data_IF_331940621630
#
_entry.id   IF_331940621630
#
_cell.length_a   1.000
_cell.length_b   1.000
_cell.length_c   1.000
_cell.angle_alpha   90.00
_cell.angle_beta   90.00
_cell.angle_gamma   90.00
#
_symmetry.space_group_name_H-M   'P 1'
#
loop_
_entity.id
_entity.type
_entity.pdbx_description
1 polymer ?
#
# COMPACT_ATOMS: atom_id res chain seq x y z
N UNK A 1 -2.37 -11.72 -23.60
CA UNK A 1 -3.41 -12.43 -22.52
C UNK A 1 -2.73 -12.83 -21.26
N UNK A 2 -3.02 -12.81 -20.09
CA UNK A 2 -2.30 -12.90 -18.95
C UNK A 2 -2.70 -14.17 -18.88
N UNK A 3 -2.08 -15.34 -18.10
CA UNK A 3 -2.06 -16.59 -17.39
C UNK A 3 -3.42 -16.37 -16.55
N UNK A 4 -4.02 -17.18 -16.66
CA UNK A 4 -5.25 -17.60 -15.19
C UNK A 4 -4.24 -17.58 -13.73
N UNK A 5 -4.96 -17.07 -12.97
CA UNK A 5 -4.59 -17.22 -11.76
C UNK A 5 -4.66 -18.91 -11.07
N UNK A 6 -3.72 -18.79 -10.39
CA UNK A 6 -3.41 -20.38 -10.22
C UNK A 6 -3.90 -19.88 -8.31
N UNK A 7 -3.35 -19.26 -7.35
CA UNK A 7 -3.86 -18.90 -6.29
C UNK A 7 -4.24 -17.33 -6.06
N UNK A 8 -5.87 -17.23 -5.53
CA UNK A 8 -6.80 -16.31 -5.84
C UNK A 8 -6.65 -16.18 -4.14
N UNK A 9 -6.25 -16.78 -3.34
CA UNK A 9 -6.44 -17.08 -1.86
C UNK A 9 -6.40 -15.13 -1.20
N UNK A 10 -5.37 -14.29 -1.41
CA UNK A 10 -5.53 -12.97 -1.38
C UNK A 10 -7.36 -12.48 -1.87
N UNK A 11 -7.05 -12.76 -3.41
CA UNK A 11 -8.56 -11.81 -3.92
C UNK A 11 -9.50 -12.36 -3.18
N UNK A 12 -9.57 -13.65 -3.12
CA UNK A 12 -11.26 -13.89 -2.12
C UNK A 12 -11.03 -13.55 -0.10
N UNK A 13 -9.89 -13.03 0.10
CA UNK A 13 -10.26 -12.92 1.18
C UNK A 13 -10.43 -11.31 1.36
N UNK A 14 -9.66 -10.42 0.47
CA UNK A 14 -10.23 -9.12 0.09
C UNK A 14 -12.24 -8.95 -0.33
N UNK A 15 -12.10 -9.55 -1.35
CA UNK A 15 -13.64 -9.76 -1.12
C UNK A 15 -14.60 -10.46 -0.25
N UNK A 16 -13.99 -10.99 0.88
CA UNK A 16 -14.29 -11.50 2.34
C UNK A 16 -15.15 -12.57 1.78
N UNK A 17 -14.52 -13.20 0.90
CA UNK A 17 -15.04 -15.03 0.73
C UNK A 17 -14.17 -15.50 1.84
N UNK A 18 -14.87 -17.26 1.92
CA UNK A 18 -13.94 -18.24 2.58
C UNK A 18 -13.08 -18.67 1.88
N UNK A 19 -11.38 -18.51 2.60
CA UNK A 19 -10.52 -19.16 2.12
C UNK A 19 -9.79 -19.88 3.38
N UNK A 20 -9.06 -20.86 2.19
CA UNK A 20 -8.81 -22.45 3.52
C UNK A 20 -7.54 -21.76 4.20
N UNK A 21 -6.72 -21.09 4.20
CA UNK A 21 -5.71 -20.02 5.08
C UNK A 21 -5.82 -18.99 4.97
N UNK A 22 -5.84 -18.45 5.83
CA UNK A 22 -4.73 -16.98 5.95
C UNK A 22 -4.14 -16.42 4.77
N UNK A 23 -4.43 -15.48 3.88
CA UNK A 23 -3.16 -15.23 2.89
C UNK A 23 -2.14 -14.06 3.60
N UNK A 24 -1.03 -14.39 3.14
CA UNK A 24 0.48 -13.46 4.13
C UNK A 24 0.91 -12.59 2.20
N UNK A 25 1.18 -11.62 2.66
CA UNK A 25 2.15 -10.86 1.75
C UNK A 25 2.89 -9.70 2.64
N UNK A 26 3.85 -9.22 2.28
CA UNK A 26 4.36 -7.99 3.94
C UNK A 26 4.36 -6.84 2.84
N UNK A 27 4.89 -5.81 3.28
CA UNK A 27 4.81 -3.99 2.89
C UNK A 27 6.44 -3.85 2.96
N UNK A 28 6.64 -3.70 1.73
CA UNK A 28 8.14 -3.99 1.30
C UNK A 28 8.94 -5.04 1.35
N UNK A 29 8.31 -6.22 0.75
CA UNK A 29 8.31 -7.63 0.71
C UNK A 29 9.66 -7.28 -0.21
N UNK A 30 9.84 -6.67 -1.42
CA UNK A 30 11.03 -6.45 -2.00
C UNK A 30 11.79 -5.21 -1.37
N UNK A 31 13.02 -5.21 -1.04
CA UNK A 31 13.58 -4.23 -0.19
C UNK A 31 15.24 -5.28 0.02
N UNK A 32 15.85 -3.94 1.11
CA UNK A 32 17.03 -3.73 1.19
C UNK A 32 17.70 -5.08 2.20
N UNK A 33 16.62 -5.37 2.83
CA UNK A 33 17.10 -6.73 3.55
C UNK A 33 17.40 -8.10 2.51
N UNK A 34 17.05 -8.17 1.87
CA UNK A 34 17.13 -9.39 0.66
C UNK A 34 18.42 -8.80 0.23
N UNK A 35 19.54 -9.92 -0.06
CA UNK A 35 20.97 -10.11 -0.38
C UNK A 35 20.93 -9.98 -2.05
N UNK A 36 19.84 -10.81 -2.66
CA UNK A 36 19.21 -10.56 -4.13
C UNK A 36 18.81 -8.74 -4.49
N UNK A 37 17.70 -8.79 -4.04
CA UNK A 37 17.71 -7.02 -4.07
C UNK A 37 19.08 -6.12 -4.16
N UNK A 38 19.62 -6.42 -3.32
CA UNK A 38 20.56 -5.28 -2.97
C UNK A 38 22.20 -5.69 -4.08
N UNK A 39 22.60 -7.09 -4.89
CA UNK A 39 22.88 -7.17 -5.71
C UNK A 39 22.40 -6.39 -6.85
N UNK A 40 20.83 -6.49 -7.43
CA UNK A 40 20.13 -5.95 -8.70
C UNK A 40 20.18 -4.29 -8.29
N UNK A 41 19.96 -3.97 -7.01
CA UNK A 41 20.25 -2.55 -7.00
C UNK A 41 21.49 -1.62 -7.12
N UNK A 42 22.46 -2.77 -6.93
CA UNK A 42 23.69 -2.13 -7.30
C UNK A 42 24.22 -1.86 -8.44
N UNK A 43 23.71 -3.22 -9.41
CA UNK A 43 23.78 -3.01 -11.11
C UNK A 43 23.19 -1.51 -11.62
N UNK A 44 21.43 -1.66 -11.04
CA UNK A 44 21.27 -0.26 -11.63
C UNK A 44 21.46 0.91 -11.17
N UNK A 45 22.75 0.98 -10.44
CA UNK A 45 22.98 2.35 -9.72
C UNK A 45 22.28 2.80 -8.69
N UNK A 46 21.24 3.42 -9.14
CA UNK A 46 20.33 4.67 -7.98
C UNK A 46 19.22 3.88 -8.12
N UNK A 47 18.37 4.19 -7.20
CA UNK A 47 16.77 4.07 -6.77
C UNK A 47 15.85 4.06 -8.16
N UNK A 48 16.29 5.43 -8.62
CA UNK A 48 15.53 5.60 -10.03
C UNK A 48 16.28 4.56 -10.85
N UNK A 49 16.81 4.56 -10.87
CA UNK A 49 17.59 3.64 -12.54
C UNK A 49 17.01 2.15 -11.63
N UNK A 50 17.09 1.72 -10.51
CA UNK A 50 16.20 0.16 -10.25
C UNK A 50 14.49 0.47 -11.01
N UNK A 51 13.80 1.89 -10.32
CA UNK A 51 12.24 1.54 -10.53
C UNK A 51 11.83 1.85 -11.98
N UNK A 52 12.53 2.76 -12.46
CA UNK A 52 12.72 3.18 -14.19
C UNK A 52 13.00 2.55 -15.13
N UNK A 53 13.70 1.02 -14.75
CA UNK A 53 13.96 0.34 -15.80
C UNK A 53 13.25 -1.26 -15.37
N UNK A 54 12.48 -1.50 -16.66
CA UNK A 54 11.36 -2.44 -16.30
C UNK A 54 11.84 -4.03 -15.96
N UNK A 55 12.54 -4.46 -16.40
CA UNK A 55 13.32 -5.62 -16.30
C UNK A 55 14.13 -6.23 -14.53
N UNK A 56 14.92 -4.50 -14.45
CA UNK A 56 15.29 -5.13 -12.88
C UNK A 56 13.82 -4.41 -12.21
N UNK A 57 12.70 -3.90 -12.43
CA UNK A 57 11.57 -4.07 -11.34
C UNK A 57 10.91 -5.03 -11.37
N UNK A 58 10.75 -5.43 -12.73
CA UNK A 58 10.43 -7.32 -12.63
C UNK A 58 11.12 -7.63 -12.13
N UNK A 59 12.09 -7.89 -11.96
CA UNK A 59 13.42 -9.07 -11.19
C UNK A 59 13.03 -8.84 -9.61
N UNK A 60 13.39 -7.92 -9.35
CA UNK A 60 13.12 -7.45 -7.58
C UNK A 60 11.66 -7.68 -7.12
N UNK A 61 10.86 -7.39 -7.49
CA UNK A 61 9.50 -7.82 -7.24
C UNK A 61 8.80 -9.53 -7.68
N UNK A 62 10.01 -10.43 -8.28
CA UNK A 62 9.69 -11.45 -7.80
C UNK A 62 10.51 -12.47 -6.64
N UNK A 63 11.54 -11.86 -6.64
CA UNK A 63 12.63 -12.11 -5.74
C UNK A 63 11.96 -12.70 -4.47
N UNK A 64 11.37 -11.71 -3.60
CA UNK A 64 10.27 -12.30 -2.55
C UNK A 64 9.72 -13.98 -2.61
N UNK A 65 8.81 -13.91 -4.13
CA UNK A 65 8.18 -15.07 -3.85
C UNK A 65 9.04 -16.22 -4.63
N UNK A 66 10.31 -16.05 -4.62
CA UNK A 66 11.02 -17.04 -5.06
C UNK A 66 12.23 -17.24 -3.75
N UNK A 67 11.50 -17.09 -2.75
CA UNK A 67 11.96 -16.88 -1.28
C UNK A 67 10.74 -17.61 -0.37
N UNK A 68 10.04 -16.86 -0.92
CA UNK A 68 8.46 -16.69 0.41
C UNK A 68 7.78 -17.37 -0.35
N UNK A 69 6.74 -18.67 0.35
CA UNK A 69 5.08 -18.59 -0.60
C UNK A 69 4.32 -17.71 -0.15
N UNK A 70 4.39 -16.26 -0.60
CA UNK A 70 4.04 -15.13 -0.49
C UNK A 70 2.77 -15.78 -1.55
N UNK A 71 1.58 -14.96 -0.77
CA UNK A 71 0.13 -15.03 -1.38
C UNK A 71 -0.53 -13.82 -2.21
N UNK A 72 0.33 -12.85 -2.59
CA UNK A 72 0.43 -11.82 -3.43
C UNK A 72 2.03 -10.75 -3.76
N UNK A 73 2.46 -10.73 -5.17
CA UNK A 73 3.47 -9.46 -5.12
C UNK A 73 2.62 -8.36 -5.50
N UNK A 74 3.28 -6.87 -4.54
CA UNK A 74 3.36 -5.74 -4.80
C UNK A 74 4.29 -5.23 -6.27
N UNK A 75 3.91 -4.46 -6.98
CA UNK A 75 4.85 -3.94 -7.72
C UNK A 75 5.55 -2.95 -6.84
N UNK A 76 7.11 -3.15 -7.50
CA UNK A 76 8.45 -2.13 -7.27
C UNK A 76 8.05 -0.97 -7.81
N UNK A 77 7.53 -0.14 -7.38
CA UNK A 77 7.70 1.53 -7.57
C UNK A 77 7.81 2.47 -6.20
N UNK A 78 7.59 3.79 -6.65
CA UNK A 78 7.69 4.48 -4.96
C UNK A 78 6.33 5.42 -5.07
N UNK A 79 6.14 5.87 -4.15
CA UNK A 79 4.75 6.80 -3.51
C UNK A 79 4.76 7.64 -4.57
N UNK A 80 6.38 8.73 -4.74
CA UNK A 80 6.41 9.77 -4.96
C UNK A 80 7.12 10.16 -6.75
N UNK A 81 6.46 8.97 -6.91
CA UNK A 81 6.65 8.77 -8.88
C UNK A 81 5.44 9.77 -9.36
N UNK A 82 4.61 9.76 -8.66
CA UNK A 82 3.11 10.76 -9.08
C UNK A 82 3.84 12.34 -9.38
N UNK A 83 4.26 12.67 -7.90
CA UNK A 83 4.82 14.26 -7.71
C UNK A 83 5.96 14.68 -8.53
N UNK A 84 6.83 13.65 -8.49
CA UNK A 84 8.05 14.06 -9.82
C UNK A 84 7.40 13.61 -11.06
N UNK A 85 6.25 12.90 -11.37
CA UNK A 85 6.31 13.38 -12.76
C UNK A 85 5.29 14.59 -13.01
N UNK A 86 4.51 15.48 -12.06
CA UNK A 86 4.22 16.71 -11.62
C UNK A 86 5.24 17.74 -12.02
N UNK A 87 6.71 17.16 -12.02
CA UNK A 87 7.74 18.28 -12.35
C UNK A 87 8.72 18.44 -11.19
N UNK A 88 8.31 17.87 -9.50
CA UNK A 88 9.33 18.25 -8.37
C UNK A 88 10.28 18.03 -8.50
N UNK A 89 10.69 17.14 -9.41
CA UNK A 89 12.35 16.94 -9.63
C UNK A 89 13.01 15.97 -8.27
N UNK A 90 12.38 14.59 -8.28
CA UNK A 90 12.37 13.51 -7.12
C UNK A 90 13.87 12.80 -7.38
N UNK A 91 14.66 13.08 -6.14
CA UNK A 91 16.26 12.61 -6.11
C UNK A 91 16.31 11.21 -4.70
N UNK A 92 16.78 10.66 -4.72
CA UNK A 92 17.37 9.62 -3.45
C UNK A 92 18.95 10.05 -3.86
N UNK A 93 19.29 10.72 -2.30
CA UNK A 93 20.79 11.04 -1.78
C UNK A 93 21.03 9.45 -0.60
N UNK A 94 22.04 9.08 -0.96
CA UNK A 94 23.18 8.05 0.01
C UNK A 94 22.70 8.27 1.18
N UNK A 95 22.26 7.24 1.63
CA UNK A 95 21.63 7.83 3.65
C UNK A 95 20.84 8.25 4.04
N UNK A 96 19.94 9.04 2.47
CA UNK A 96 19.06 9.98 3.02
C UNK A 96 17.94 9.53 2.47
N UNK A 97 16.63 10.15 2.76
CA UNK A 97 14.98 9.54 1.89
C UNK A 97 15.06 10.47 1.16
N UNK A 98 13.60 9.61 0.26
CA UNK A 98 13.37 11.35 -0.86
C UNK A 98 13.65 12.43 -0.95
N UNK A 99 13.99 13.13 -1.65
CA UNK A 99 13.98 14.83 -1.89
C UNK A 99 13.56 15.38 -3.29
N UNK A 100 12.84 16.49 -3.10
CA UNK A 100 11.94 17.45 -3.99
C UNK A 100 13.28 18.44 -4.50
N UNK A 101 13.61 18.57 -5.58
CA UNK A 101 14.69 20.08 -5.92
C UNK A 101 13.18 21.28 -5.92
N UNK A 102 12.42 21.39 -5.78
CA UNK A 102 11.27 22.37 -6.48
C UNK A 102 9.94 21.99 -5.13
N UNK A 103 10.14 21.97 -3.57
CA UNK A 103 8.82 21.98 -3.20
C UNK A 103 7.80 22.89 -3.27
N UNK A 104 6.64 22.84 -3.53
CA UNK A 104 4.73 23.58 -3.07
C UNK A 104 4.84 24.20 -2.00
N UNK A 105 5.32 25.56 -1.82
CA UNK A 105 5.12 26.14 -0.53
C UNK A 105 4.48 27.66 -0.32
N UNK A 106 3.51 28.02 -1.83
CA UNK A 106 3.26 29.07 -2.18
C UNK A 106 2.30 29.01 -3.40
N UNK A 107 1.33 29.77 -3.16
CA UNK A 107 0.16 30.05 -4.22
C UNK A 107 0.77 29.93 -5.46
N UNK A 108 1.75 30.09 -5.98
CA UNK A 108 2.32 30.33 -7.22
C UNK A 108 2.23 28.85 -7.72
N UNK A 109 3.11 28.42 -6.32
CA UNK A 109 3.87 26.95 -6.76
C UNK A 109 2.73 25.89 -6.80
N UNK A 110 1.38 26.36 -6.38
CA UNK A 110 -0.04 25.25 -6.22
C UNK A 110 -0.38 25.58 -7.35
N UNK A 111 -0.48 26.87 -7.94
CA UNK A 111 -1.13 27.68 -9.08
C UNK A 111 -0.67 26.25 -10.32
N UNK A 112 0.19 26.07 -10.42
CA UNK A 112 1.38 25.15 -11.43
C UNK A 112 1.28 23.57 -11.42
N UNK A 113 0.37 23.65 -10.43
CA UNK A 113 0.01 21.73 -10.33
C UNK A 113 -0.97 21.19 -11.36
N UNK A 114 -0.97 20.09 -11.50
CA UNK A 114 -1.60 19.71 -12.68
C UNK A 114 -1.64 18.50 -12.84
N UNK A 115 -2.52 17.63 -13.16
CA UNK A 115 -2.46 16.28 -13.52
C UNK A 115 -1.51 16.00 -14.19
N UNK A 116 -0.29 14.58 -13.96
CA UNK A 116 0.69 14.90 -14.80
C UNK A 116 -0.15 14.14 -15.91
N UNK A 117 1.29 14.11 -17.13
CA UNK A 117 0.69 13.09 -18.36
C UNK A 117 1.46 11.91 -18.00
N UNK A 118 0.77 10.62 -18.33
CA UNK A 118 1.15 9.26 -17.79
C UNK A 118 2.05 9.10 -18.50
N UNK A 119 2.35 9.23 -19.64
CA UNK A 119 3.36 8.88 -20.42
C UNK A 119 4.87 9.52 -19.46
N UNK A 120 4.96 9.85 -18.88
CA UNK A 120 6.03 10.21 -17.78
C UNK A 120 5.84 8.73 -16.90
N UNK A 121 5.03 8.25 -16.71
CA UNK A 121 5.17 7.43 -15.57
C UNK A 121 5.34 5.86 -16.47
N UNK A 122 5.04 5.72 -17.87
CA UNK A 122 4.99 4.71 -18.59
C UNK A 122 5.59 3.49 -18.03
N UNK A 123 6.62 4.06 -17.65
CA UNK A 123 7.97 3.04 -16.42
C UNK A 123 7.46 2.21 -16.05
N UNK A 124 6.40 2.63 -15.24
CA UNK A 124 5.31 1.99 -14.30
C UNK A 124 4.80 1.10 -14.84
N UNK A 125 3.93 1.24 -15.26
CA UNK A 125 2.66 0.69 -16.38
C UNK A 125 3.13 -1.07 -17.30
N UNK A 126 4.53 -0.12 -17.48
CA UNK A 126 5.42 -1.39 -18.43
C UNK A 126 5.81 -2.31 -17.19
N UNK A 127 6.38 -1.69 -16.01
CA UNK A 127 6.43 -2.75 -15.03
C UNK A 127 5.50 -3.52 -14.75
N UNK A 128 4.20 -2.98 -14.39
CA UNK A 128 3.12 -3.77 -14.14
C UNK A 128 2.54 -4.81 -15.05
N UNK A 129 2.66 -4.73 -16.56
CA UNK A 129 2.47 -5.51 -17.54
C UNK A 129 3.80 -6.97 -17.97
N UNK A 130 4.76 -6.58 -17.01
CA UNK A 130 6.24 -7.42 -17.27
C UNK A 130 5.65 -8.08 -16.22
N UNK A 131 5.35 -7.84 -14.83
CA UNK A 131 5.37 -8.78 -13.43
C UNK A 131 4.16 -9.50 -13.69
N UNK A 132 3.28 -8.70 -14.47
CA UNK A 132 2.09 -10.06 -14.80
C UNK A 132 1.86 -11.13 -15.58
N UNK A 133 2.96 -10.85 -16.48
CA UNK A 133 3.70 -11.95 -16.99
C UNK A 133 4.75 -13.13 -16.60
N UNK A 134 5.57 -12.39 -15.84
CA UNK A 134 6.79 -12.92 -15.39
C UNK A 134 5.89 -13.81 -13.81
N UNK A 135 4.92 -13.80 -13.52
CA UNK A 135 4.47 -14.29 -12.15
C UNK A 135 2.94 -15.46 -13.46
N UNK A 136 3.15 -15.43 -14.26
CA UNK A 136 2.15 -16.25 -14.52
C UNK A 136 0.95 -17.03 -14.52
N UNK A 137 0.45 -16.47 -13.52
CA UNK A 137 -0.65 -16.41 -12.56
C UNK A 137 -0.35 -17.13 -11.07
N UNK A 138 0.84 -17.71 -11.13
CA UNK A 138 1.27 -17.77 -9.53
C UNK A 138 0.53 -17.41 -8.60
N UNK A 139 0.46 -15.63 -8.43
CA UNK A 139 -0.54 -15.01 -7.36
C UNK A 139 -0.68 -13.61 -7.90
N UNK A 140 -1.75 -13.38 -7.46
CA UNK A 140 -2.31 -11.77 -8.20
C UNK A 140 -1.32 -10.67 -7.80
N UNK A 141 -0.82 -10.03 -8.35
CA UNK A 141 -0.32 -8.72 -8.17
C UNK A 141 -0.98 -7.11 -7.78
N UNK A 142 -0.32 -6.57 -6.85
CA UNK A 142 -0.95 -5.17 -6.02
C UNK A 142 -0.45 -4.10 -6.66
N UNK A 143 -0.91 -3.34 -7.40
CA UNK A 143 -0.69 -1.67 -7.80
C UNK A 143 -1.09 -1.53 -6.21
N UNK A 144 -0.23 0.40 -6.41
CA UNK A 144 -0.35 0.90 -5.26
C UNK A 144 0.11 2.74 -5.72
N UNK A 145 -0.53 3.33 -5.11
CA UNK A 145 -0.01 4.57 -4.93
C UNK A 145 -0.05 5.48 -3.58
N UNK A 146 0.73 6.35 -3.31
CA UNK A 146 0.49 7.37 -1.94
C UNK A 146 -1.10 8.11 -1.78
N UNK A 147 -1.48 8.22 -0.73
CA UNK A 147 -2.75 9.27 -0.23
C UNK A 147 -2.35 10.22 -1.36
N UNK A 148 -3.94 11.16 -1.49
CA UNK A 148 -2.97 12.74 -1.89
C UNK A 148 -2.74 13.33 -0.53
N UNK A 149 -2.94 13.00 0.44
CA UNK A 149 -2.40 13.59 1.75
C UNK A 149 -0.94 13.68 2.15
N UNK A 150 -0.27 12.30 2.05
CA UNK A 150 1.06 11.61 2.05
C UNK A 150 1.29 12.10 1.04
N UNK A 151 0.68 12.32 0.01
CA UNK A 151 1.80 13.28 -1.20
C UNK A 151 2.05 14.64 -0.68
N UNK A 152 0.67 15.44 -0.73
CA UNK A 152 0.90 16.48 0.22
C UNK A 152 1.83 17.16 1.16
N UNK A 153 1.91 16.16 2.16
CA UNK A 153 3.35 16.20 3.01
C UNK A 153 4.89 16.53 2.40
N UNK A 154 4.99 14.92 1.67
CA UNK A 154 6.20 15.38 0.55
C UNK A 154 6.51 16.47 -0.02
N UNK A 155 5.67 16.94 -0.48
CA UNK A 155 5.13 18.10 -1.89
C UNK A 155 5.65 19.62 -1.02
N UNK A 156 5.15 19.53 0.17
CA UNK A 156 5.34 20.85 0.78
C UNK A 156 6.61 20.71 1.89
N UNK A 157 7.00 19.67 2.34
CA UNK A 157 7.81 19.69 3.25
C UNK A 157 9.78 19.44 2.29
N UNK A 158 9.37 18.05 1.29
CA UNK A 158 10.39 18.23 0.12
C UNK A 158 11.09 17.30 0.69
N UNK A 159 10.93 16.51 1.68
CA UNK A 159 11.28 15.71 2.15
C UNK A 159 10.70 14.59 3.40
N UNK A 160 11.36 13.76 3.68
CA UNK A 160 11.06 12.95 4.98
C UNK A 160 10.37 14.66 5.72
N UNK A 161 9.29 14.25 7.04
CA UNK A 161 9.31 14.99 7.98
C UNK A 161 9.05 13.92 9.30
N UNK A 162 9.54 14.72 10.64
CA UNK A 162 8.92 14.30 11.69
C UNK A 162 8.30 15.14 12.45
N UNK A 163 7.90 16.43 12.16
CA UNK A 163 6.52 17.25 12.86
C UNK A 163 6.11 17.71 12.27
N UNK A 164 5.90 17.72 10.97
CA UNK A 164 5.26 18.24 9.60
C UNK A 164 4.56 19.16 10.01
N UNK A 165 5.58 20.59 10.25
CA UNK A 165 5.39 21.85 10.59
C UNK A 165 5.03 22.54 9.23
N UNK A 166 5.66 22.49 8.13
CA UNK A 166 5.25 23.07 6.62
C UNK A 166 4.33 23.39 5.91
N UNK A 167 3.86 21.73 6.12
CA UNK A 167 2.81 21.02 5.48
C UNK A 167 1.28 21.48 6.49
N UNK A 168 1.80 21.36 7.82
CA UNK A 168 0.42 21.71 8.47
C UNK A 168 0.12 23.03 8.68
N UNK A 169 1.09 24.02 9.21
CA UNK A 169 1.10 25.62 8.77
C UNK A 169 0.04 25.82 7.30
N UNK A 170 0.58 25.48 6.43
CA UNK A 170 0.08 25.42 4.67
C UNK A 170 -1.55 25.31 5.49
N UNK A 171 -1.95 24.06 6.28
CA UNK A 171 -3.30 23.37 6.44
C UNK A 171 -4.44 24.20 6.87
N UNK A 172 -3.42 24.89 8.29
CA UNK A 172 -4.20 25.94 9.12
C UNK A 172 -4.06 27.11 8.25
N UNK A 173 -3.27 27.91 7.75
CA UNK A 173 -3.00 29.09 7.11
C UNK A 173 -3.48 29.44 5.87
N UNK A 174 -3.25 28.63 4.93
CA UNK A 174 -3.81 28.15 3.37
C UNK A 174 -4.97 27.67 3.13
N UNK A 175 -5.77 26.80 3.86
CA UNK A 175 -6.63 25.81 3.39
C UNK A 175 -7.21 25.55 2.11
N UNK A 176 -7.49 26.61 1.61
CA UNK A 176 -7.41 26.75 0.18
C UNK A 176 -6.41 26.46 -0.88
N UNK A 177 -4.92 26.82 -0.55
CA UNK A 177 -3.99 26.56 -1.29
C UNK A 177 -3.82 24.86 -0.84
N UNK A 178 -4.06 23.98 0.09
CA UNK A 178 -4.05 22.84 0.84
C UNK A 178 -5.13 22.06 0.13
N UNK A 179 -6.35 22.61 0.12
CA UNK A 179 -7.64 21.98 -0.50
C UNK A 179 -6.98 21.93 -2.63
N UNK A 180 -7.21 22.83 -2.75
CA UNK A 180 -6.47 22.56 -4.27
C UNK A 180 -4.96 21.55 -4.71
N UNK A 181 -4.15 21.61 -4.04
CA UNK A 181 -3.19 20.46 -3.94
C UNK A 181 -4.03 18.95 -3.91
N UNK A 182 -4.71 19.26 -2.71
CA UNK A 182 -5.23 17.54 -2.72
C UNK A 182 -6.11 17.67 -3.59
N UNK A 183 -6.57 18.22 -4.12
CA UNK A 183 -7.93 18.12 -5.15
C UNK A 183 -6.74 17.20 -6.67
N UNK A 184 -5.86 18.02 -7.10
CA UNK A 184 -4.70 17.71 -8.07
C UNK A 184 -4.53 16.15 -8.19
N UNK A 185 -3.83 16.12 -6.68
CA UNK A 185 -3.35 14.85 -6.14
C UNK A 185 -4.51 13.89 -6.06
N UNK A 186 -5.22 13.90 -6.13
CA UNK A 186 -6.53 12.88 -6.20
C UNK A 186 -6.73 12.68 -6.97
N UNK A 187 -7.36 13.17 -8.06
CA UNK A 187 -7.69 13.30 -9.47
C UNK A 187 -6.11 12.64 -10.19
N UNK A 188 -4.75 12.89 -10.15
CA UNK A 188 -3.59 12.16 -10.70
C UNK A 188 -3.30 10.69 -9.70
N UNK A 189 -3.46 10.78 -8.64
CA UNK A 189 -3.83 8.85 -8.01
C UNK A 189 -4.65 8.42 -8.91
N UNK A 190 -5.96 8.95 -8.40
CA UNK A 190 -6.83 7.96 -9.71
C UNK A 190 -7.16 7.87 -11.05
N UNK A 191 -6.16 8.97 -11.76
CA UNK A 191 -5.67 8.67 -13.34
C UNK A 191 -4.41 6.77 -13.46
N UNK A 192 -3.39 7.36 -12.51
CA UNK A 192 -2.46 6.80 -12.36
C UNK A 192 -2.90 5.33 -11.75
N UNK A 193 -3.70 4.76 -10.77
CA UNK A 193 -4.11 4.03 -9.90
C UNK A 193 -5.04 3.12 -11.28
N UNK A 194 -5.92 4.08 -11.88
CA UNK A 194 -6.63 3.52 -13.43
C UNK A 194 -5.50 2.83 -14.40
N UNK A 195 -4.62 3.57 -14.72
CA UNK A 195 -3.86 3.36 -15.50
C UNK A 195 -2.78 1.63 -15.39
N UNK A 196 -2.61 1.52 -14.16
CA UNK A 196 -1.92 0.46 -13.19
C UNK A 196 -3.00 -0.74 -13.31
N UNK A 197 -4.38 -0.83 -13.24
CA UNK A 197 -5.48 -1.73 -13.30
C UNK A 197 -5.48 -1.95 -15.19
N UNK A 198 -5.02 -1.02 -16.01
CA UNK A 198 -5.37 -0.87 -17.38
C UNK A 198 -4.27 -1.44 -17.93
N UNK A 199 -2.95 -1.59 -17.48
CA UNK A 199 -1.53 -2.23 -17.29
C UNK A 199 -1.68 -3.90 -16.86
N UNK A 200 -2.81 -4.53 -15.92
CA UNK A 200 -2.80 -5.54 -15.29
C UNK A 200 -2.96 -5.53 -14.06
N UNK A 201 -3.15 -4.94 -12.93
CA UNK A 201 -2.90 -4.39 -11.71
C UNK A 201 -3.92 -5.48 -11.37
N UNK A 202 -4.13 -6.44 -10.23
CA UNK A 202 -5.60 -6.98 -10.26
C UNK A 202 -5.69 -6.74 -8.38
N UNK A 203 -4.90 -5.97 -7.74
CA UNK A 203 -5.93 -5.30 -6.79
C UNK A 203 -4.75 -4.00 -6.73
N UNK A 204 -5.65 -2.78 -5.93
CA UNK A 204 -4.71 -1.61 -5.78
C UNK A 204 -4.96 -0.99 -4.37
N UNK A 205 -3.72 -0.21 -3.91
CA UNK A 205 -3.62 -0.47 -2.48
C UNK A 205 -3.39 1.22 -1.88
N UNK A 206 -4.15 1.95 -2.02
CA UNK A 206 -3.57 3.39 -1.26
C UNK A 206 -2.78 3.52 -0.25
N UNK A 207 -1.76 4.32 -0.04
CA UNK A 207 -0.84 4.57 1.33
C UNK A 207 -0.75 5.64 1.98
N UNK A 208 -2.20 5.98 3.10
CA UNK A 208 -1.74 6.92 4.00
C UNK A 208 -1.28 6.95 5.00
N UNK A 209 0.18 6.97 4.67
CA UNK A 209 1.29 6.56 5.59
C UNK A 209 1.34 8.08 6.62
N UNK A 210 0.81 9.18 6.62
CA UNK A 210 0.98 10.25 7.26
C UNK A 210 -0.41 10.82 7.62
N UNK A 211 -1.57 10.19 7.21
CA UNK A 211 -2.74 10.32 8.22
C UNK A 211 -2.84 10.22 9.41
N UNK A 212 -1.90 9.34 10.23
CA UNK A 212 -2.24 9.36 11.48
C UNK A 212 -1.70 10.52 12.37
N UNK A 213 -0.88 11.60 11.68
CA UNK A 213 -0.15 12.73 12.29
C UNK A 213 -1.61 13.81 11.85
N UNK A 214 -2.57 14.07 11.62
CA UNK A 214 -3.62 15.15 11.75
C UNK A 214 -4.15 14.81 13.08
N UNK A 215 -4.91 16.08 13.49
CA UNK A 215 -5.85 16.23 14.11
C UNK A 215 -7.37 15.57 13.13
N UNK A 216 -7.91 15.25 14.66
CA UNK A 216 -9.58 14.87 13.80
C UNK A 216 -10.64 15.46 12.47
N UNK A 217 -10.63 16.52 12.91
CA UNK A 217 -11.69 17.34 11.71
C UNK A 217 -10.47 17.47 10.97
N UNK A 218 -9.69 17.81 10.67
CA UNK A 218 -8.32 17.36 9.58
C UNK A 218 -8.23 16.23 9.27
N UNK A 219 -7.99 15.06 9.23
CA UNK A 219 -8.20 13.58 9.23
C UNK A 219 -8.90 13.75 8.15
N UNK A 220 -10.69 14.10 8.71
CA UNK A 220 -11.31 13.77 8.00
C UNK A 220 -11.68 15.21 6.83
N UNK A 221 -11.40 16.75 6.94
CA UNK A 221 -11.52 17.08 6.07
C UNK A 221 -10.36 17.04 4.69
N UNK A 222 -8.82 16.43 5.19
CA UNK A 222 -7.67 16.73 3.75
C UNK A 222 -7.55 15.08 3.83
N UNK A 223 -7.50 14.30 4.53
CA UNK A 223 -6.80 13.03 4.06
C UNK A 223 -7.95 11.99 3.59
N UNK A 224 -9.50 11.82 4.67
CA UNK A 224 -10.71 10.86 3.98
C UNK A 224 -11.07 11.20 2.87
N UNK A 225 -11.50 12.80 2.75
CA UNK A 225 -12.79 13.23 1.75
C UNK A 225 -11.97 12.91 0.68
N UNK A 226 -10.53 13.25 0.23
CA UNK A 226 -9.67 13.02 -0.89
C UNK A 226 -9.34 11.73 -1.08
N UNK A 227 -9.32 11.01 0.07
CA UNK A 227 -9.09 9.22 -0.34
C UNK A 227 -10.37 8.66 -0.68
N UNK A 228 -11.64 9.00 -0.38
CA UNK A 228 -12.64 8.93 -0.68
C UNK A 228 -12.65 9.29 -1.94
N UNK A 229 -12.84 10.42 -2.62
CA UNK A 229 -12.74 11.11 -3.96
C UNK A 229 -11.56 10.18 -4.99
N UNK A 230 -10.43 9.64 -4.54
CA UNK A 230 -9.68 8.73 -5.40
C UNK A 230 -10.97 7.44 -5.34
N UNK A 231 -11.35 7.01 -4.79
CA UNK A 231 -11.89 5.78 -4.97
C UNK A 231 -12.96 5.69 -5.58
N UNK A 232 -13.98 7.07 -5.72
CA UNK A 232 -14.77 6.97 -6.36
C UNK A 232 -14.37 6.87 -7.79
N UNK A 233 -13.38 7.12 -8.18
CA UNK A 233 -12.91 7.88 -9.81
C UNK A 233 -12.35 6.03 -10.01
N UNK A 234 -11.85 4.89 -9.32
CA UNK A 234 -11.30 3.81 -9.03
C UNK A 234 -12.28 3.15 -10.38
N UNK A 235 -10.98 2.30 -11.41
CA UNK A 235 -12.21 1.59 -12.20
C UNK A 235 -12.61 -0.22 -10.99
N UNK A 236 -13.53 -0.49 -11.33
CA UNK A 236 -13.24 -1.83 -10.61
C UNK A 236 -13.51 -3.34 -11.25
N UNK A 237 -13.14 -3.21 -12.67
CA UNK A 237 -12.91 -4.44 -13.32
C UNK A 237 -11.42 -3.74 -13.88
N UNK A 238 -10.91 -5.25 -14.02
CA UNK A 238 -9.56 -5.65 -14.77
C UNK A 238 -9.58 -5.48 -15.74
N UNK A 239 -8.34 -6.01 -16.69
CA UNK A 239 -8.58 -6.03 -18.18
C UNK A 239 -8.78 -8.11 -18.74
N UNK A 240 -8.88 -8.27 -17.42
CA UNK A 240 -9.25 -9.63 -17.66
C UNK A 240 -10.67 -10.09 -17.45
N UNK A 241 -11.49 -8.92 -16.79
CA UNK A 241 -12.67 -8.57 -16.79
C UNK A 241 -12.99 -8.95 -15.52
N UNK A 242 -11.96 -9.45 -13.88
CA UNK A 242 -12.53 -9.74 -12.92
C UNK A 242 -12.48 -8.59 -12.22
N UNK A 243 -12.80 -8.58 -11.07
CA UNK A 243 -12.70 -7.85 -10.01
C UNK A 243 -11.69 -7.10 -9.24
N UNK A 244 -11.55 -5.72 -9.16
CA UNK A 244 -10.34 -5.36 -8.86
C UNK A 244 -10.29 -4.66 -7.19
N UNK A 245 -10.45 -5.15 -6.18
CA UNK A 245 -10.25 -5.02 -4.63
C UNK A 245 -9.45 -3.52 -4.72
N UNK A 246 -10.22 -2.72 -3.65
CA UNK A 246 -9.53 -1.80 -3.35
C UNK A 246 -9.07 -1.82 -1.98
N UNK A 247 -7.55 -1.71 -1.49
CA UNK A 247 -7.39 -1.85 -0.55
C UNK A 247 -7.04 -0.20 0.21
N UNK A 248 -7.22 0.39 1.55
CA UNK A 248 -6.94 1.70 2.02
C UNK A 248 -6.09 1.18 3.55
N UNK A 249 -4.91 1.86 3.51
CA UNK A 249 -4.06 1.74 4.79
C UNK A 249 -3.44 2.72 4.92
N UNK A 250 -3.84 3.65 6.50
CA UNK A 250 -3.52 4.20 6.92
C UNK A 250 -2.71 4.19 8.60
N UNK A 251 -1.55 4.52 8.25
CA UNK A 251 -0.98 4.70 9.99
C UNK A 251 -1.31 5.66 10.98
N UNK A 252 -1.57 4.87 11.96
CA UNK A 252 -2.40 5.63 13.20
C UNK A 252 -3.58 6.08 12.88
N UNK A 253 -4.38 5.47 11.88
CA UNK A 253 -5.37 5.79 11.89
C UNK A 253 -6.99 4.82 12.36
N UNK A 254 -6.23 4.07 13.40
CA UNK A 254 -6.99 3.31 14.37
C UNK A 254 -8.16 4.33 15.06
N UNK A 255 -7.66 5.47 15.04
CA UNK A 255 -8.93 5.91 16.17
C UNK A 255 -9.69 6.68 15.13
N UNK A 256 -10.01 6.83 13.85
CA UNK A 256 -11.09 7.06 12.89
C UNK A 256 -11.60 5.69 11.44
N UNK A 257 -11.54 4.58 12.55
CA UNK A 257 -11.77 3.29 12.06
C UNK A 257 -13.19 3.35 11.01
N UNK A 258 -13.97 3.52 12.06
CA UNK A 258 -15.72 4.04 11.69
C UNK A 258 -15.51 4.65 10.60
N UNK A 259 -14.87 5.63 10.37
CA UNK A 259 -15.02 6.54 9.12
C UNK A 259 -14.19 5.80 7.84
N UNK A 260 -13.39 5.51 8.43
CA UNK A 260 -12.79 4.38 7.33
C UNK A 260 -13.67 3.47 6.79
N UNK A 261 -13.89 3.04 7.60
CA UNK A 261 -15.23 2.01 7.28
C UNK A 261 -16.28 2.35 6.27
N UNK A 262 -17.09 3.19 5.95
CA UNK A 262 -17.15 4.03 5.25
C UNK A 262 -17.10 4.30 4.06
N UNK A 263 -15.70 3.67 3.68
CA UNK A 263 -14.77 4.05 2.48
C UNK A 263 -15.25 3.18 1.28
N UNK A 264 -15.99 3.69 0.36
CA UNK A 264 -15.97 2.72 -0.82
C UNK A 264 -15.10 2.12 -1.42
N UNK A 265 -14.52 0.93 -0.28
CA UNK A 265 -12.74 0.16 -1.01
C UNK A 265 -13.15 -1.08 0.15
N UNK A 266 -12.80 -2.22 -0.77
CA UNK A 266 -12.91 -3.85 -0.01
C UNK A 266 -11.93 -3.75 1.32
N UNK A 267 -10.80 -3.43 1.18
CA UNK A 267 -10.10 -3.96 2.43
C UNK A 267 -9.55 -2.78 3.55
N UNK A 268 -9.11 -2.68 4.58
CA UNK A 268 -8.72 -1.81 5.46
C UNK A 268 -7.21 -2.27 6.06
N UNK A 269 -6.27 -1.87 5.53
CA UNK A 269 -5.12 -2.09 6.04
C UNK A 269 -4.62 -1.47 7.94
N UNK A 270 -3.95 -1.97 8.57
CA UNK A 270 -4.22 -1.34 10.02
C UNK A 270 -2.52 -2.01 10.51
N UNK A 271 -2.16 -0.71 10.92
CA UNK A 271 -0.63 -0.91 11.56
C UNK A 271 -0.95 -1.61 13.15
N UNK A 272 0.28 -1.39 14.09
CA UNK A 272 0.58 -2.64 14.52
C UNK A 272 -0.28 -2.23 16.17
N UNK A 273 -0.85 -1.06 16.06
CA UNK A 273 -1.39 -0.14 17.34
C UNK A 273 -2.36 -0.53 17.17
N UNK A 274 -3.30 -1.09 16.67
CA UNK A 274 -4.63 -1.50 16.46
C UNK A 274 -4.97 -3.13 16.84
N UNK A 275 -5.74 -3.35 17.57
CA UNK A 275 -6.06 -4.40 18.02
C UNK A 275 -7.73 -5.12 17.14
N UNK A 276 -6.97 -6.37 16.51
CA UNK A 276 -7.38 -6.45 15.01
C UNK A 276 -8.81 -7.62 15.74
N UNK A 277 -9.12 -7.58 16.27
CA UNK A 277 -10.63 -8.20 17.19
C UNK A 277 -10.93 -7.16 17.21
N UNK A 278 -10.93 -6.05 18.27
CA UNK A 278 -11.68 -4.67 18.73
C UNK A 278 -12.20 -4.04 17.07
N UNK A 279 -11.21 -3.92 16.00
CA UNK A 279 -11.21 -3.79 14.90
C UNK A 279 -12.62 -4.56 13.74
N UNK A 280 -12.01 -5.75 13.67
CA UNK A 280 -13.36 -6.71 13.65
C UNK A 280 -14.71 -6.28 13.74
N UNK A 281 -14.61 -6.31 15.13
CA UNK A 281 -15.82 -6.20 15.62
C UNK A 281 -16.43 -4.55 15.27
N UNK A 282 -15.62 -3.40 15.34
CA UNK A 282 -15.61 -2.06 15.20
C UNK A 282 -16.32 -1.95 13.46
N UNK A 283 -15.72 -2.09 12.48
CA UNK A 283 -16.11 -2.45 11.00
C UNK A 283 -17.26 -3.15 10.32
N UNK A 284 -17.50 -4.25 11.49
CA UNK A 284 -18.60 -5.27 10.98
C UNK A 284 -20.00 -4.72 11.73
N UNK A 285 -20.00 -3.33 12.58
CA UNK A 285 -21.05 -3.14 12.86
C UNK A 285 -21.84 -1.38 11.93
N UNK A 286 -20.68 -1.53 11.13
CA UNK A 286 -20.74 -0.09 10.60
C UNK A 286 -22.17 -0.29 9.37
N UNK A 287 -22.99 1.19 9.63
CA UNK A 287 -24.44 1.26 8.94
C UNK A 287 -24.73 -0.15 7.87
N UNK A 288 -25.01 -1.41 8.82
CA UNK A 288 -25.79 -2.18 8.27
C UNK A 288 -25.13 -2.79 6.89
N UNK A 289 -23.80 -2.89 6.72
CA UNK A 289 -23.15 -2.90 5.53
C UNK A 289 -22.59 -4.09 5.69
N UNK A 290 -22.38 -4.85 4.72
CA UNK A 290 -21.37 -6.62 5.44
C UNK A 290 -20.17 -6.33 5.41
N UNK A 291 -19.76 -5.37 6.29
CA UNK A 291 -18.39 -4.53 6.79
C UNK A 291 -16.97 -4.94 5.72
N UNK A 292 -15.50 -4.75 6.53
CA UNK A 292 -14.66 -4.85 5.47
C UNK A 292 -13.67 -6.08 5.93
N UNK A 293 -12.97 -6.50 4.93
CA UNK A 293 -11.69 -7.17 5.29
C UNK A 293 -10.89 -6.42 6.01
N UNK A 294 -10.33 -7.03 6.45
CA UNK A 294 -9.01 -6.39 7.37
C UNK A 294 -7.36 -7.02 6.81
N UNK A 295 -6.46 -5.93 6.76
CA UNK A 295 -5.21 -6.58 6.68
C UNK A 295 -4.56 -5.72 7.65
N UNK A 296 -3.37 -6.71 8.11
CA UNK A 296 -2.44 -6.24 8.96
C UNK A 296 -2.26 -7.27 10.16
N UNK A 297 -1.84 -6.95 11.09
CA UNK A 297 -1.10 -5.95 11.49
C UNK A 297 0.29 -5.82 12.66
N UNK A 298 1.07 -7.11 11.92
CA UNK A 298 2.12 -7.39 13.71
C UNK A 298 3.17 -6.15 13.29
N UNK A 299 3.53 -5.74 14.44
CA UNK A 299 5.13 -4.93 14.60
C UNK A 299 6.01 -5.34 13.73
N UNK A 300 6.53 -4.82 12.71
CA UNK A 300 7.53 -4.85 11.93
C UNK A 300 9.03 -5.28 12.58
N UNK A 301 8.90 -4.89 13.75
CA UNK A 301 10.28 -4.81 14.32
C UNK A 301 10.22 -6.68 15.83
N UNK A 302 9.18 -7.37 15.18
CA UNK A 302 9.30 -8.42 15.68
C UNK A 302 9.68 -9.67 14.95
N UNK A 303 10.45 -8.91 13.64
CA UNK A 303 11.42 -9.91 13.26
C UNK A 303 12.37 -9.63 13.31
N UNK A 304 13.05 -8.79 14.49
CA UNK A 304 14.22 -8.89 15.01
C UNK A 304 14.54 -9.94 16.23
N UNK A 305 13.51 -10.52 16.30
CA UNK A 305 13.67 -11.05 17.66
C UNK A 305 13.53 -13.16 17.03
N UNK A 306 13.85 -13.52 17.72
CA UNK A 306 14.47 -15.24 17.32
C UNK A 306 12.66 -16.20 16.82
N UNK A 307 12.71 -16.84 16.13
CA UNK A 307 11.91 -17.32 15.42
C UNK A 307 10.91 -17.40 16.23
N UNK A 308 11.14 -18.66 17.19
CA UNK A 308 10.02 -18.93 18.38
C UNK A 308 9.26 -17.75 19.08
N UNK A 309 9.74 -16.20 19.13
CA UNK A 309 8.91 -15.44 19.65
C UNK A 309 8.18 -14.89 18.13
N UNK A 310 8.52 -14.88 17.01
CA UNK A 310 7.49 -14.38 15.68
C UNK A 310 6.90 -15.21 15.82
N UNK A 311 6.68 -16.75 16.18
CA UNK A 311 5.72 -17.23 15.89
C UNK A 311 4.53 -17.05 16.85
N UNK A 312 4.83 -17.31 18.34
CA UNK A 312 4.02 -16.62 19.19
C UNK A 312 3.13 -15.46 19.53
N UNK A 313 4.03 -14.25 18.49
CA UNK A 313 3.30 -13.12 18.39
C UNK A 313 2.90 -12.86 16.80
N UNK A 314 2.98 -13.87 15.67
CA UNK A 314 2.23 -14.30 14.43
C UNK A 314 0.73 -14.98 15.11
N UNK A 315 0.53 -16.10 16.27
CA UNK A 315 -0.32 -16.76 17.15
C UNK A 315 -1.55 -15.36 18.04
N UNK A 316 -0.56 -14.80 18.40
CA UNK A 316 -1.33 -13.81 19.47
C UNK A 316 -2.22 -12.65 18.26
N UNK A 317 -1.89 -12.45 17.09
CA UNK A 317 -2.07 -11.30 16.11
C UNK A 317 -3.21 -12.30 15.25
N UNK A 318 -3.07 -13.74 15.26
CA UNK A 318 -4.20 -13.75 14.55
C UNK A 318 -5.25 -14.73 15.60
N UNK A 319 -4.94 -14.70 16.79
CA UNK A 319 -5.90 -15.37 17.91
C UNK A 319 -6.68 -14.12 18.32
N UNK A 320 -6.15 -12.96 18.21
CA UNK A 320 -7.10 -11.78 18.30
C UNK A 320 -8.08 -11.40 17.00
N UNK A 321 -7.65 -11.49 15.81
CA UNK A 321 -8.59 -11.75 14.96
C UNK A 321 -9.96 -12.33 14.85
N UNK A 322 -9.67 -13.96 15.79
CA UNK A 322 -10.75 -14.79 16.00
C UNK A 322 -11.07 -15.65 15.00
N UNK A 323 -11.59 -16.50 14.47
CA UNK A 323 -12.03 -17.70 13.79
C UNK A 323 -11.64 -17.15 12.27
N UNK A 324 -11.32 -17.83 11.27
CA UNK A 324 -11.44 -17.31 10.13
C UNK A 324 -13.37 -17.53 9.49
N UNK A 325 -13.30 -16.95 8.47
CA UNK A 325 -14.51 -17.32 7.74
C UNK A 325 -14.38 -18.66 7.08
N UNK A 326 -15.12 -19.72 6.76
CA UNK A 326 -15.06 -20.46 5.67
C UNK A 326 -16.14 -21.28 5.32
N UNK A 327 -17.17 -20.98 5.56
CA UNK A 327 -18.60 -21.05 4.72
C UNK A 327 -18.62 -20.22 3.80
N UNK A 328 -18.60 -21.06 2.59
CA UNK A 328 -18.34 -20.45 0.98
C UNK A 328 -19.19 -20.01 0.37
N UNK A 329 -20.63 -20.47 1.18
CA UNK A 329 -21.77 -19.85 0.41
C UNK A 329 -22.21 -18.15 0.76
N UNK A 330 -21.60 -17.75 1.59
CA UNK A 330 -21.56 -16.31 2.55
C UNK A 330 -20.61 -15.94 2.57
N UNK A 331 -20.46 -14.65 2.64
CA UNK A 331 -19.39 -13.55 2.96
C UNK A 331 -19.69 -13.51 4.14
N UNK A 332 -18.08 -13.16 4.92
CA UNK A 332 -17.71 -12.58 6.33
C UNK A 332 -16.29 -12.38 6.87
N UNK A 333 -16.32 -11.78 7.95
CA UNK A 333 -14.70 -11.16 8.77
C UNK A 333 -14.02 -12.21 7.71
N UNK A 334 -13.00 -11.10 7.14
CA UNK A 334 -11.48 -11.61 6.59
C UNK A 334 -10.24 -10.82 6.98
N UNK A 335 -9.22 -11.76 7.06
CA UNK A 335 -7.99 -11.75 7.53
C UNK A 335 -7.09 -12.13 6.10
N UNK A 336 -6.08 -10.69 5.99
CA UNK A 336 -4.99 -11.16 5.42
C UNK A 336 -3.83 -10.97 6.22
N UNK A 337 -2.97 -11.53 6.51
CA UNK A 337 -1.83 -11.02 7.16
C UNK A 337 -0.83 -10.17 6.66
N UNK A 338 -0.34 -9.30 7.51
CA UNK A 338 0.39 -8.40 6.90
C UNK A 338 1.73 -7.93 8.13
N UNK A 339 2.84 -7.37 7.84
CA UNK A 339 3.42 -6.14 9.04
C UNK A 339 2.16 -5.07 9.16
N UNK A 340 2.30 -4.06 10.11
CA UNK A 340 1.70 -3.02 10.20
C UNK A 340 2.60 -1.58 9.28
N UNK A 341 3.31 -2.37 9.34
CA UNK A 341 4.25 -1.28 8.03
C UNK A 341 5.31 -2.15 7.58
N UNK A 342 6.31 -1.61 6.54
CA UNK A 342 7.24 -2.09 5.84
C UNK A 342 8.37 -2.73 6.22
N UNK A 343 8.81 -3.78 6.09
CA UNK A 343 10.09 -4.53 6.05
C UNK A 343 11.04 -3.61 6.41
N UNK A 344 11.60 -3.83 7.47
CA UNK A 344 12.96 -2.71 7.55
C UNK A 344 14.37 -3.66 7.03
N UNK A 345 15.24 -2.78 6.89
CA UNK A 345 16.24 -3.05 5.61
C UNK A 345 17.29 -3.68 6.67
N UNK A 346 17.48 -3.98 8.08
CA UNK A 346 18.35 -5.20 8.64
C UNK A 346 17.55 -6.56 9.07
N UNK A 347 16.45 -6.68 8.95
CA UNK A 347 15.67 -7.43 9.11
C UNK A 347 16.34 -9.06 8.82
N UNK A 348 16.54 -9.89 9.20
CA UNK A 348 17.39 -11.41 8.86
C UNK A 348 15.92 -11.65 7.50
N UNK A 349 16.22 -12.63 6.84
CA UNK A 349 15.60 -13.04 5.54
C UNK A 349 14.98 -14.48 6.51
N UNK A 350 15.80 -15.12 7.51
CA UNK A 350 15.24 -16.34 8.13
C UNK A 350 14.21 -16.04 8.94
N UNK A 351 13.64 -14.67 9.06
CA UNK A 351 12.63 -14.69 10.38
C UNK A 351 11.52 -14.09 9.42
N UNK A 352 11.63 -13.61 8.00
CA UNK A 352 10.46 -13.33 7.38
C UNK A 352 9.81 -14.58 7.07
N UNK A 353 11.15 -16.16 6.49
CA UNK A 353 10.25 -17.34 6.24
C UNK A 353 9.28 -17.93 7.80
N UNK A 354 10.09 -17.90 8.37
CA UNK A 354 9.61 -18.09 9.89
C UNK A 354 7.93 -17.19 10.16
N UNK A 355 8.32 -16.50 9.97
CA UNK A 355 7.07 -15.55 10.19
C UNK A 355 5.47 -15.96 9.12
N UNK A 356 5.92 -15.96 7.82
CA UNK A 356 5.45 -16.47 6.62
C UNK A 356 4.90 -17.87 7.04
N UNK A 357 5.59 -18.67 7.42
CA UNK A 357 5.37 -20.17 7.83
C UNK A 357 4.58 -20.16 8.93
N UNK A 358 4.79 -19.73 9.88
CA UNK A 358 3.82 -19.49 10.99
C UNK A 358 2.24 -19.12 10.70
N UNK A 359 2.07 -18.31 9.66
CA UNK A 359 1.02 -17.72 9.17
C UNK A 359 0.11 -19.20 8.27
N UNK A 360 0.75 -19.39 7.41
CA UNK A 360 0.16 -20.66 6.84
C UNK A 360 -0.21 -21.61 7.58
N UNK A 361 0.81 -22.00 8.77
CA UNK A 361 0.40 -22.99 9.93
C UNK A 361 -0.30 -23.12 10.84
N UNK A 362 -1.03 -21.93 10.82
CA UNK A 362 -1.64 -21.33 11.65
C UNK A 362 -3.50 -21.93 10.91
N UNK A 363 -3.75 -22.98 12.66
CA UNK A 363 -5.35 -23.40 12.40
C UNK A 363 -6.40 -23.24 13.28
#
# INVERSE_FOLDING_TARGET
MFAPLQNDTFLRACRRQATDYTPVWLMRQAGRYLPEYKATRAKAGSFMGLATNTDYATEVTLQPLERFPLDAAILFSDILTVPDAMGLGLSFALGEGPRFATPVRDEAAVARLQVPDMHKLQYVFDAVTSIRKALNGRVPLIGFSGSPWTLACYMVEGQGSDDYRLVKSMLYSRPDLMHTMLQVNADAVATYLNAQIDAGAQAVMIFDSWGGVLADAAFQEFSLAYTARVLAQLKRTGVDGTDVPRLVFTKGGGLWLDDMARLDCEVLGLDWTVNLGRARAQVGGVAGGPGKALQGNIDPNVLFAPPAAIEREVQRTMDSFGPRHTDRSTVGPTHIFNLGHGINQHTPPEHVAALVNAVHQYR
#
